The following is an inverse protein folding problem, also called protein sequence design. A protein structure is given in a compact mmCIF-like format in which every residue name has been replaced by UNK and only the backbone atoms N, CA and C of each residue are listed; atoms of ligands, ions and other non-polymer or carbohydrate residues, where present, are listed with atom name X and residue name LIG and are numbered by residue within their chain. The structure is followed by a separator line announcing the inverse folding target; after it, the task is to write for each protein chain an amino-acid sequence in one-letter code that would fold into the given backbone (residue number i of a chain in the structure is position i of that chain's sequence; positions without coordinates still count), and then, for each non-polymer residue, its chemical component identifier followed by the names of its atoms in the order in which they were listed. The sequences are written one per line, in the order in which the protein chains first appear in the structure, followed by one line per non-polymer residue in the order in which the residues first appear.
data_IF_343291126595
#
_entry.id   IF_343291126595
#
_cell.length_a   1.000
_cell.length_b   1.000
_cell.length_c   1.000
_cell.angle_alpha   90.00
_cell.angle_beta   90.00
_cell.angle_gamma   90.00
#
_symmetry.space_group_name_H-M   'P 1'
#
loop_
_entity.id
_entity.type
_entity.pdbx_description
1 polymer ?
#
# COMPACT_ATOMS: atom_id res chain seq x y z
N UNK A 1 -12.52 35.41 1.23
CA UNK A 1 -11.36 35.58 2.00
C UNK A 1 -11.11 34.75 3.42
N UNK A 2 -12.24 35.07 3.59
CA UNK A 2 -12.93 34.81 5.54
C UNK A 2 -12.70 33.34 6.04
N UNK A 3 -12.82 32.27 4.66
CA UNK A 3 -12.50 30.92 4.87
C UNK A 3 -11.20 30.41 5.47
N UNK A 4 -10.45 31.05 4.23
CA UNK A 4 -9.13 30.97 3.92
C UNK A 4 -8.45 29.96 5.74
N UNK A 5 -8.27 31.13 7.16
CA UNK A 5 -7.90 30.55 7.85
C UNK A 5 -8.29 29.39 8.73
N UNK A 6 -9.61 29.46 8.38
CA UNK A 6 -10.67 28.16 8.76
C UNK A 6 -9.67 26.94 8.32
N UNK A 7 -9.78 26.66 6.92
CA UNK A 7 -9.01 25.81 6.18
C UNK A 7 -7.72 25.64 6.55
N UNK A 8 -6.79 26.58 7.00
CA UNK A 8 -5.38 26.51 7.16
C UNK A 8 -5.27 25.80 8.60
N UNK A 9 -6.32 26.22 9.47
CA UNK A 9 -6.66 25.55 11.11
C UNK A 9 -6.93 23.75 10.75
N UNK A 10 -7.69 23.69 10.24
CA UNK A 10 -7.95 22.11 9.95
C UNK A 10 -7.29 21.15 9.07
N UNK A 11 -6.93 21.91 8.51
CA UNK A 11 -5.36 21.46 7.86
C UNK A 11 -4.45 20.86 8.43
N UNK A 12 -4.13 22.03 9.36
CA UNK A 12 -2.65 22.06 10.55
C UNK A 12 -3.97 20.61 11.76
N UNK A 13 -4.38 20.54 12.07
CA UNK A 13 -5.62 19.71 13.36
C UNK A 13 -5.20 18.62 12.37
N UNK A 14 -5.54 18.12 11.09
CA UNK A 14 -6.14 17.04 10.26
C UNK A 14 -3.91 16.30 10.41
N UNK A 15 -3.45 17.30 9.63
CA UNK A 15 -1.71 17.12 9.76
C UNK A 15 -1.33 16.69 11.34
N UNK A 16 -1.63 16.86 12.25
CA UNK A 16 -1.68 16.22 13.19
C UNK A 16 -1.84 15.84 14.23
N UNK A 17 -3.47 15.23 14.03
CA UNK A 17 -3.57 14.26 13.90
C UNK A 17 -3.79 13.03 13.24
N UNK A 18 -2.83 12.74 12.04
CA UNK A 18 -1.92 12.25 11.38
C UNK A 18 -0.88 12.00 11.73
N UNK A 19 0.19 12.86 12.49
CA UNK A 19 1.87 12.81 12.79
C UNK A 19 1.92 12.16 14.02
N UNK A 20 0.94 13.05 14.84
CA UNK A 20 0.97 12.34 16.48
C UNK A 20 1.09 10.43 16.79
N UNK A 21 0.37 9.63 16.35
CA UNK A 21 0.48 8.39 15.91
C UNK A 21 2.36 7.68 15.26
N UNK A 22 2.49 8.30 14.32
CA UNK A 22 3.85 8.19 13.78
C UNK A 22 4.80 8.53 14.80
N UNK A 23 4.81 9.69 15.04
CA UNK A 23 5.78 10.47 16.19
C UNK A 23 5.59 9.28 17.42
N UNK A 24 4.55 9.09 18.05
CA UNK A 24 4.65 7.67 18.75
C UNK A 24 4.87 6.60 18.53
N UNK A 25 4.93 6.15 17.64
CA UNK A 25 5.56 4.41 17.04
C UNK A 25 7.34 5.27 16.90
N UNK A 26 7.39 6.10 16.92
CA UNK A 26 9.07 7.16 16.75
C UNK A 26 9.69 6.66 18.03
N UNK A 27 8.78 7.31 18.72
CA UNK A 27 9.14 7.53 20.40
C UNK A 27 9.64 5.83 21.02
N UNK A 28 8.88 5.14 20.73
CA UNK A 28 8.71 3.64 21.08
C UNK A 28 9.44 2.86 20.45
N UNK A 29 9.76 3.24 19.22
CA UNK A 29 11.14 2.72 18.35
C UNK A 29 12.91 2.77 19.07
N UNK A 30 12.79 4.50 19.48
CA UNK A 30 13.83 4.98 20.36
C UNK A 30 13.98 4.97 21.90
N UNK A 31 12.63 4.79 22.61
CA UNK A 31 12.56 4.55 23.96
C UNK A 31 13.13 3.51 24.70
N UNK A 32 13.63 2.08 23.92
CA UNK A 32 13.95 0.96 25.01
C UNK A 32 12.74 0.53 25.47
N UNK A 33 12.72 -0.81 25.66
CA UNK A 33 12.07 -1.75 25.64
C UNK A 33 10.75 -1.60 26.77
N UNK A 34 10.68 -0.73 28.00
CA UNK A 34 10.28 -0.19 28.89
C UNK A 34 9.01 0.78 28.71
N UNK A 35 9.58 1.69 27.26
CA UNK A 35 8.90 2.30 26.83
C UNK A 35 7.67 2.13 26.09
N UNK A 36 7.71 0.43 25.75
CA UNK A 36 6.74 -0.35 24.99
C UNK A 36 5.75 -0.50 25.95
N UNK A 37 6.08 -0.99 26.76
CA UNK A 37 5.08 -1.60 27.75
C UNK A 37 4.78 -0.60 29.04
N UNK A 38 4.83 0.80 29.00
CA UNK A 38 4.77 1.92 29.75
C UNK A 38 3.19 2.65 29.56
N UNK A 39 2.73 2.24 30.45
CA UNK A 39 1.56 3.37 30.36
C UNK A 39 1.44 4.63 31.63
N UNK A 40 0.38 5.63 31.37
CA UNK A 40 0.68 6.36 30.13
C UNK A 40 2.21 6.47 29.09
N UNK A 41 1.49 6.63 27.58
CA UNK A 41 2.34 6.66 26.71
C UNK A 41 3.44 7.95 27.10
N UNK A 42 4.33 8.00 27.08
CA UNK A 42 5.35 9.14 27.27
C UNK A 42 5.51 9.77 25.96
N UNK A 43 5.24 11.33 26.04
CA UNK A 43 5.35 12.10 25.00
C UNK A 43 6.83 12.19 24.02
N UNK A 44 7.48 12.19 25.35
CA UNK A 44 9.12 12.49 25.21
C UNK A 44 9.70 10.84 25.52
N UNK A 45 10.62 10.54 24.29
CA UNK A 45 11.74 9.38 25.43
C UNK A 45 12.55 10.16 26.36
N UNK A 46 11.87 8.94 27.10
CA UNK A 46 13.05 9.37 28.98
C UNK A 46 14.32 9.01 28.68
N UNK A 47 15.26 8.56 27.83
CA UNK A 47 15.94 8.05 27.54
C UNK A 47 16.33 7.17 26.01
N UNK A 48 17.36 7.81 24.67
CA UNK A 48 17.27 7.65 24.12
C UNK A 48 18.18 6.01 23.86
N UNK A 49 17.38 5.03 23.43
CA UNK A 49 17.80 3.84 23.11
C UNK A 49 17.48 3.26 21.72
N UNK A 50 18.56 2.76 21.06
CA UNK A 50 18.74 1.66 20.00
C UNK A 50 18.49 0.08 20.17
N UNK A 51 18.41 -0.29 21.70
CA UNK A 51 18.06 -1.53 21.78
C UNK A 51 16.89 -2.54 21.19
N UNK A 52 15.80 -1.87 21.19
CA UNK A 52 14.55 -2.08 21.12
C UNK A 52 14.67 -2.15 19.04
N UNK A 53 15.42 -1.35 18.85
CA UNK A 53 15.68 -1.76 17.05
C UNK A 53 16.40 -2.64 16.76
N UNK A 54 17.43 -3.04 17.27
CA UNK A 54 18.39 -3.97 17.52
C UNK A 54 18.05 -5.68 18.01
N UNK A 55 17.11 -5.37 18.80
CA UNK A 55 16.23 -6.57 19.04
C UNK A 55 15.54 -6.77 17.40
N UNK A 56 14.66 -5.80 18.02
CA UNK A 56 13.80 -6.18 16.17
C UNK A 56 14.55 -7.38 15.03
N UNK A 57 15.90 -5.99 14.40
CA UNK A 57 16.70 -6.52 13.79
C UNK A 57 17.55 -7.96 14.33
N UNK A 58 17.77 -8.13 15.28
CA UNK A 58 18.22 -9.79 15.73
C UNK A 58 16.52 -10.72 15.80
N UNK A 59 15.36 -10.38 15.08
CA UNK A 59 14.49 -11.47 15.02
C UNK A 59 14.63 -11.93 14.23
N UNK A 60 14.94 -13.86 14.20
CA UNK A 60 14.86 -14.49 13.30
C UNK A 60 13.47 -14.35 12.17
N UNK A 61 13.85 -13.82 10.70
CA UNK A 61 13.26 -13.99 9.31
C UNK A 61 12.58 -12.24 9.43
N UNK A 62 13.12 -11.36 10.09
CA UNK A 62 12.81 -10.16 10.10
C UNK A 62 13.21 -9.37 9.21
N UNK A 63 14.99 -9.79 8.28
CA UNK A 63 15.34 -9.28 7.46
C UNK A 63 14.76 -10.31 5.90
N UNK A 64 14.59 -11.46 6.47
CA UNK A 64 13.65 -12.04 4.95
C UNK A 64 12.29 -11.30 4.77
N UNK A 65 11.38 -11.00 5.43
CA UNK A 65 10.26 -10.55 5.26
C UNK A 65 10.46 -9.07 4.57
N UNK A 66 11.40 -8.30 5.36
CA UNK A 66 11.77 -6.93 4.76
C UNK A 66 12.14 -7.11 3.39
N UNK A 67 13.12 -8.20 2.85
CA UNK A 67 13.79 -8.25 1.64
C UNK A 67 11.92 -9.00 0.71
N UNK A 68 11.33 -9.69 0.84
CA UNK A 68 10.27 -10.27 0.29
C UNK A 68 9.34 -8.59 0.07
N UNK A 69 9.22 -8.48 1.14
CA UNK A 69 8.11 -6.76 0.83
C UNK A 69 8.40 -6.38 -0.11
N UNK A 70 10.00 -5.80 -0.25
CA UNK A 70 10.34 -5.05 -0.83
C UNK A 70 10.36 -5.72 -2.59
N UNK A 71 10.38 -6.80 -3.05
CA UNK A 71 10.22 -7.75 -4.00
C UNK A 71 9.31 -7.56 -4.53
N UNK A 72 8.14 -7.83 -3.71
CA UNK A 72 6.96 -8.07 -3.99
C UNK A 72 6.47 -6.35 -4.62
N UNK A 73 6.75 -5.51 -4.00
CA UNK A 73 6.08 -4.14 -4.49
C UNK A 73 7.47 -3.82 -5.60
N UNK A 74 8.21 -4.06 -5.42
CA UNK A 74 9.11 -3.81 -6.68
C UNK A 74 8.47 -4.79 -7.84
N UNK A 75 8.16 -6.24 -8.11
CA UNK A 75 7.22 -6.97 -8.85
C UNK A 75 6.11 -6.27 -9.18
N UNK A 76 5.05 -5.96 -8.21
CA UNK A 76 3.56 -5.88 -8.44
C UNK A 76 3.96 -4.59 -8.77
N UNK A 77 5.02 -3.20 -8.89
CA UNK A 77 4.78 -1.98 -9.26
C UNK A 77 5.63 -1.82 -11.07
N UNK A 78 6.08 -3.09 -11.58
CA UNK A 78 6.37 -3.38 -12.74
C UNK A 78 5.52 -3.59 -13.74
N UNK A 79 4.63 -4.98 -13.03
CA UNK A 79 3.68 -5.37 -13.88
C UNK A 79 2.43 -4.84 -13.81
N UNK A 80 2.11 -3.92 -12.45
CA UNK A 80 0.65 -3.16 -12.72
C UNK A 80 1.49 -1.73 -13.78
N UNK A 81 2.62 -1.27 -13.90
CA UNK A 81 2.60 -0.41 -15.27
C UNK A 81 2.76 -1.06 -16.52
N UNK A 82 3.39 -2.06 -16.62
CA UNK A 82 3.23 -3.03 -17.70
C UNK A 82 1.83 -3.53 -18.60
N UNK A 83 1.21 -3.79 -17.73
CA UNK A 83 -0.18 -3.75 -17.92
C UNK A 83 -1.13 -3.13 -17.86
N UNK A 84 -1.29 -1.83 -16.94
CA UNK A 84 -1.65 -0.76 -16.91
C UNK A 84 -1.41 0.34 -17.63
N UNK A 85 -0.98 0.77 -18.26
CA UNK A 85 -0.30 1.75 -18.88
C UNK A 85 -1.03 1.97 -20.01
N UNK A 86 -0.75 0.75 -20.73
CA UNK A 86 -1.45 -0.09 -22.13
C UNK A 86 -2.69 0.50 -22.07
N UNK A 87 -2.94 -0.45 -21.30
CA UNK A 87 -4.61 -0.14 -21.11
C UNK A 87 -5.41 0.88 -21.17
N UNK A 88 -4.96 1.91 -19.98
CA UNK A 88 -4.88 3.12 -19.55
C UNK A 88 -4.51 3.97 -20.91
N UNK A 89 -4.37 3.85 -21.56
CA UNK A 89 -3.46 4.92 -22.94
C UNK A 89 -4.70 4.20 -24.07
N UNK A 90 -5.37 2.88 -24.34
CA UNK A 90 -6.40 2.82 -24.66
C UNK A 90 -7.38 3.41 -24.53
N UNK A 91 -7.70 3.19 -23.48
CA UNK A 91 -8.80 4.00 -23.12
C UNK A 91 -8.64 5.40 -22.84
N UNK A 92 -7.79 6.75 -22.82
CA UNK A 92 -7.54 7.30 -23.36
C UNK A 92 -7.58 7.83 -24.50
N UNK A 93 -6.55 7.38 -25.43
CA UNK A 93 -6.99 7.77 -26.88
C UNK A 93 -8.09 6.79 -28.29
N UNK A 94 -8.10 5.45 -27.68
CA UNK A 94 -8.92 4.85 -28.84
C UNK A 94 -10.67 5.29 -28.43
N UNK A 95 -11.27 5.18 -29.42
CA UNK A 95 -12.57 5.31 -29.51
C UNK A 95 -13.13 3.69 -30.13
N UNK A 96 -13.84 3.00 -29.10
CA UNK A 96 -13.75 1.34 -29.53
C UNK A 96 -15.39 0.69 -28.92
N UNK A 97 -15.83 0.21 -29.57
CA UNK A 97 -17.37 -0.38 -29.01
C UNK A 97 -17.14 -0.79 -27.39
N UNK A 98 -18.05 -0.66 -26.73
CA UNK A 98 -17.56 -1.11 -25.27
C UNK A 98 -17.02 -0.73 -24.16
N UNK A 99 -16.38 0.38 -24.65
CA UNK A 99 -14.98 1.34 -23.54
C UNK A 99 -15.85 1.47 -22.23
N UNK A 100 -16.35 2.48 -22.25
CA UNK A 100 -17.62 2.62 -21.05
C UNK A 100 -17.37 1.20 -20.02
N UNK A 101 -18.62 0.04 -20.89
CA UNK A 101 -18.46 -0.61 -20.17
C UNK A 101 -16.95 -2.06 -19.70
N UNK A 102 -15.99 -1.62 -20.61
CA UNK A 102 -14.84 -2.33 -19.89
C UNK A 102 -14.25 -0.72 -18.86
N UNK A 103 -14.40 0.11 -18.84
CA UNK A 103 -14.02 0.87 -17.63
C UNK A 103 -14.55 0.61 -16.17
N UNK A 104 -16.10 0.30 -16.77
CA UNK A 104 -16.93 -0.38 -15.46
C UNK A 104 -16.54 -1.32 -14.59
N UNK A 105 -16.30 -2.34 -15.92
CA UNK A 105 -15.41 -3.89 -15.43
C UNK A 105 -14.50 -3.69 -14.24
N UNK A 106 -13.55 -2.56 -15.19
CA UNK A 106 -12.19 -2.45 -14.38
C UNK A 106 -12.66 -2.23 -12.84
N UNK A 107 -13.27 -1.01 -13.22
CA UNK A 107 -13.69 -1.02 -11.70
C UNK A 107 -15.05 -1.97 -10.61
N UNK A 108 -15.05 -2.56 -10.96
CA UNK A 108 -15.97 -3.63 -10.63
C UNK A 108 -15.13 -4.72 -9.95
N UNK A 109 -13.81 -4.84 -10.30
CA UNK A 109 -12.99 -5.50 -9.84
C UNK A 109 -12.61 -5.59 -8.40
N UNK A 110 -12.49 -3.90 -8.34
CA UNK A 110 -12.50 -3.78 -6.58
C UNK A 110 -13.65 -4.03 -6.12
N UNK A 111 -14.95 -4.16 -6.27
CA UNK A 111 -15.94 -3.71 -5.12
C UNK A 111 -15.63 -6.03 -4.62
N UNK A 112 -14.95 -6.69 -5.28
CA UNK A 112 -14.93 -8.05 -4.63
C UNK A 112 -13.89 -7.86 -3.44
N UNK A 113 -14.47 -8.61 -2.28
CA UNK A 113 -13.76 -8.33 -1.06
C UNK A 113 -13.01 -9.38 -1.45
N UNK A 114 -11.44 -9.09 -1.36
CA UNK A 114 -10.32 -9.58 -1.07
C UNK A 114 -10.27 -10.91 -0.15
N UNK A 115 -10.61 -11.16 1.01
CA UNK A 115 -10.74 -12.07 1.44
C UNK A 115 -12.01 -13.31 1.07
N UNK A 116 -12.81 -12.80 0.40
CA UNK A 116 -13.34 -13.91 -0.66
C UNK A 116 -12.28 -14.40 -1.68
N UNK A 117 -11.55 -13.94 -2.33
CA UNK A 117 -11.00 -14.43 -3.47
C UNK A 117 -9.78 -15.15 -2.61
N UNK A 118 -9.55 -15.04 -1.46
CA UNK A 118 -8.15 -15.69 -0.97
C UNK A 118 -8.16 -17.50 -1.19
N UNK A 119 -9.24 -17.63 -0.55
CA UNK A 119 -9.30 -19.37 -0.96
C UNK A 119 -9.32 -19.97 -2.19
N UNK A 120 -9.57 -19.83 -3.15
CA UNK A 120 -9.82 -20.15 -4.15
C UNK A 120 -8.31 -19.22 -5.36
N UNK A 121 -8.09 -18.09 -4.68
CA UNK A 121 -6.22 -17.98 -5.56
C UNK A 121 -5.30 -18.79 -4.78
N UNK A 122 -5.71 -19.32 -3.26
CA UNK A 122 -4.76 -20.34 -2.65
C UNK A 122 -4.77 -21.55 -3.19
N UNK A 123 -5.62 -22.33 -3.56
CA UNK A 123 -6.04 -23.61 -4.37
C UNK A 123 -4.98 -23.59 -5.47
N UNK A 124 -5.49 -21.87 -6.61
CA UNK A 124 -5.07 -22.36 -7.41
C UNK A 124 -3.60 -22.19 -7.85
N UNK A 125 -3.04 -21.60 -6.91
CA UNK A 125 -1.48 -21.37 -6.77
C UNK A 125 -0.73 -22.40 -6.22
N UNK A 126 -1.54 -23.16 -5.79
CA UNK A 126 -0.89 -24.79 -5.19
C UNK A 126 -0.86 -25.14 -6.26
N UNK A 127 -2.31 -25.63 -7.26
CA UNK A 127 -1.95 -26.31 -8.33
C UNK A 127 -0.92 -26.22 -9.21
N UNK A 128 -0.75 -24.81 -9.51
CA UNK A 128 -0.06 -24.10 -10.71
C UNK A 128 1.63 -24.40 -10.14
N UNK A 129 1.84 -24.69 -8.80
CA UNK A 129 3.19 -24.73 -8.40
C UNK A 129 3.57 -23.66 -7.92
N UNK A 130 3.25 -22.43 -7.67
CA UNK A 130 3.75 -20.72 -7.18
C UNK A 130 3.40 -20.46 -5.64
N UNK A 131 2.57 -21.42 -4.87
CA UNK A 131 1.80 -21.37 -3.64
C UNK A 131 3.27 -20.88 -2.64
N UNK A 132 2.84 -19.86 -1.90
CA UNK A 132 3.93 -19.82 -0.55
C UNK A 132 5.40 -18.67 -0.92
N UNK A 133 5.18 -18.68 -2.28
CA UNK A 133 5.97 -17.32 -3.09
C UNK A 133 5.93 -16.03 -3.04
N UNK A 134 7.21 -14.98 -3.19
CA UNK A 134 6.77 -13.82 -3.38
C UNK A 134 6.04 -13.56 -4.74
N UNK A 135 5.91 -14.33 -5.83
CA UNK A 135 5.51 -13.62 -7.20
C UNK A 135 4.18 -13.94 -7.08
N UNK A 136 3.95 -15.19 -6.31
CA UNK A 136 2.34 -15.40 -6.10
C UNK A 136 1.84 -13.93 -5.59
N UNK A 137 2.34 -13.90 -4.29
CA UNK A 137 1.63 -12.40 -3.55
C UNK A 137 1.66 -11.24 -4.59
N UNK A 138 3.06 -10.78 -5.61
CA UNK A 138 2.82 -9.91 -5.83
C UNK A 138 1.95 -9.65 -7.50
N UNK A 139 1.33 -11.22 -7.67
CA UNK A 139 0.42 -11.36 -8.89
C UNK A 139 -1.21 -10.87 -8.45
N UNK A 140 -1.25 -11.15 -6.69
CA UNK A 140 -2.43 -10.82 -6.40
C UNK A 140 -2.81 -9.28 -5.83
N UNK A 141 -1.34 -8.84 -5.96
CA UNK A 141 -1.16 -7.20 -5.50
C UNK A 141 -1.07 -6.46 -6.64
N UNK A 142 -0.55 -7.05 -8.08
CA UNK A 142 -0.93 -6.47 -9.25
C UNK A 142 -2.48 -6.40 -9.75
N UNK A 143 -2.82 -7.64 -9.48
CA UNK A 143 -4.67 -7.82 -10.03
C UNK A 143 -4.94 -6.23 -9.11
N UNK A 144 -4.96 -5.68 -7.86
CA UNK A 144 -5.67 -5.07 -7.07
C UNK A 144 -5.26 -3.77 -7.59
N UNK A 145 -3.63 -3.41 -7.93
CA UNK A 145 -3.32 -2.14 -8.21
C UNK A 145 -4.09 -1.71 -9.81
N UNK A 146 -4.25 -2.93 -10.42
CA UNK A 146 -4.64 -2.50 -12.04
C UNK A 146 -5.45 -1.59 -12.24
N UNK A 147 -6.50 -1.65 -11.68
CA UNK A 147 -7.95 -0.63 -11.59
C UNK A 147 -7.24 0.72 -11.78
N UNK A 148 -6.54 0.95 -10.33
CA UNK A 148 -5.98 2.48 -10.24
C UNK A 148 -4.92 2.71 -11.29
N UNK A 149 -4.03 1.77 -11.47
CA UNK A 149 -3.13 1.92 -12.94
C UNK A 149 -3.46 2.49 -14.29
N UNK A 150 -4.87 1.61 -14.33
CA UNK A 150 -5.65 2.13 -15.66
C UNK A 150 -6.07 3.14 -15.45
N UNK A 151 -6.75 3.47 -14.50
CA UNK A 151 -7.71 4.72 -14.80
C UNK A 151 -6.59 5.74 -14.61
N UNK A 152 -5.58 6.03 -13.25
CA UNK A 152 -4.87 7.20 -13.37
C UNK A 152 -3.73 7.16 -14.99
N UNK A 153 -3.02 6.05 -15.42
CA UNK A 153 -2.67 6.28 -16.62
C UNK A 153 -3.45 6.68 -17.58
N UNK A 154 -5.13 6.44 -17.91
CA UNK A 154 -5.82 7.17 -18.95
C UNK A 154 -5.97 8.42 -18.25
N UNK A 155 -6.06 8.82 -17.15
CA UNK A 155 -6.25 10.10 -16.82
C UNK A 155 -5.61 11.37 -17.18
N UNK A 156 -4.16 10.82 -16.94
CA UNK A 156 -2.93 11.44 -17.15
C UNK A 156 -2.31 11.10 -18.84
N UNK A 157 -2.88 10.26 -19.87
CA UNK A 157 -2.86 10.10 -21.31
C UNK A 157 -3.63 11.01 -21.92
N UNK A 158 -4.87 11.43 -21.20
CA UNK A 158 -5.47 12.44 -21.55
C UNK A 158 -5.56 13.62 -21.59
N UNK A 159 -4.52 14.22 -20.67
CA UNK A 159 -4.18 15.69 -20.39
C UNK A 159 -3.10 15.78 -21.36
N UNK A 160 -2.45 15.22 -22.15
CA UNK A 160 -1.53 14.92 -23.17
C UNK A 160 -2.10 15.12 -24.37
#
# INVERSE_FOLDING_TARGET
MRTRPLYAVLAVIASIWVLVPIYLLAVSAFGGPETINAWPKSLLPERVSTETLAFFFGVRGVWNAILNSILVAALTMVMSILLGAPAGYALARFVFPGKDAYRLLVLLTRAFPIAILALPLTVRFIEIGIYDTPLAVALVHTALALPFAILVSSSLFMGV
#
